data_IF_182532104585
#
_entry.id   IF_182532104585
#
_cell.length_a   1.000
_cell.length_b   1.000
_cell.length_c   1.000
_cell.angle_alpha   90.00
_cell.angle_beta   90.00
_cell.angle_gamma   90.00
#
_symmetry.space_group_name_H-M   'P 1'
#
loop_
_entity.id
_entity.type
_entity.pdbx_description
1 polymer ?
#
# COMPACT_ATOMS: atom_id res chain seq x y z
N UNK A 1 -6.14 2.65 -3.30
CA UNK A 1 -5.18 3.11 -2.10
C UNK A 1 -5.08 4.90 -2.75
N UNK A 2 -4.87 4.98 -1.33
CA UNK A 2 -4.72 6.40 -1.46
C UNK A 2 -5.69 7.05 -1.33
N UNK A 3 -6.75 6.65 -1.73
CA UNK A 3 -8.12 7.76 -2.82
C UNK A 3 -8.56 7.94 -1.16
N UNK A 4 -8.92 7.55 -0.20
CA UNK A 4 -10.00 7.29 1.04
C UNK A 4 -8.86 8.47 2.32
N UNK A 5 -7.36 7.90 2.29
CA UNK A 5 -6.58 9.05 2.74
C UNK A 5 -6.16 10.04 2.48
N UNK A 6 -6.15 10.32 1.13
CA UNK A 6 -5.74 11.48 0.66
C UNK A 6 -6.93 12.32 1.03
N UNK A 7 -8.15 11.94 0.31
CA UNK A 7 -9.58 12.92 0.64
C UNK A 7 -9.59 13.15 1.85
N UNK A 8 -9.32 12.03 2.79
CA UNK A 8 -9.78 12.38 4.24
C UNK A 8 -8.58 13.77 5.00
N UNK A 9 -7.54 13.60 4.06
CA UNK A 9 -6.20 14.30 4.69
C UNK A 9 -6.43 16.00 4.11
N UNK A 10 -7.16 16.35 2.82
CA UNK A 10 -7.06 16.93 2.38
C UNK A 10 -8.40 17.81 2.85
N UNK A 11 -9.35 17.50 2.90
CA UNK A 11 -10.85 17.56 3.11
C UNK A 11 -10.57 17.99 4.48
N UNK A 12 -10.24 17.43 5.48
CA UNK A 12 -10.21 17.56 6.89
C UNK A 12 -9.39 17.88 7.72
N UNK A 13 -8.22 17.68 7.24
CA UNK A 13 -6.94 18.40 8.19
C UNK A 13 -6.16 19.41 7.14
N UNK A 14 -5.19 20.68 8.06
CA UNK A 14 -4.20 21.50 7.52
C UNK A 14 -3.05 20.96 7.68
N UNK A 15 -2.51 19.51 7.84
CA UNK A 15 -1.20 18.95 7.87
C UNK A 15 -0.62 18.96 6.77
N UNK A 16 -0.55 18.93 5.49
CA UNK A 16 0.24 19.34 3.96
C UNK A 16 -0.85 20.01 3.18
N UNK A 17 -0.15 21.08 2.07
CA UNK A 17 -1.23 21.39 1.69
C UNK A 17 -1.09 20.77 -0.29
N UNK A 18 -2.34 20.89 -0.75
CA UNK A 18 -1.94 20.08 -1.98
C UNK A 18 -0.59 20.34 -3.00
N UNK A 19 -0.09 21.11 -3.19
CA UNK A 19 0.82 22.04 -3.68
C UNK A 19 2.32 21.19 -3.50
N UNK A 20 2.40 20.91 -1.80
CA UNK A 20 3.53 20.19 -1.18
C UNK A 20 3.19 18.92 -1.24
N UNK A 21 2.02 18.70 -1.06
CA UNK A 21 1.93 17.16 -1.37
C UNK A 21 2.00 16.55 -3.08
N UNK A 22 1.78 17.12 -3.67
CA UNK A 22 2.68 16.97 -5.34
C UNK A 22 3.76 17.05 -5.75
N UNK A 23 4.80 17.93 -4.80
CA UNK A 23 6.08 18.17 -5.01
C UNK A 23 6.81 17.09 -4.38
N UNK A 24 6.17 16.21 -2.91
CA UNK A 24 6.55 15.32 -2.65
C UNK A 24 6.65 13.55 -3.94
N UNK A 25 5.51 13.73 -4.79
CA UNK A 25 4.85 13.21 -5.33
C UNK A 25 5.68 13.03 -6.63
N UNK A 26 6.32 14.20 -6.92
CA UNK A 26 6.63 14.24 -8.07
C UNK A 26 8.53 14.12 -7.58
N UNK A 27 8.51 14.26 -6.66
CA UNK A 27 10.18 13.84 -5.75
C UNK A 27 10.45 12.39 -5.50
N UNK A 28 9.15 11.50 -5.39
CA UNK A 28 9.07 10.64 -5.56
C UNK A 28 9.32 9.40 -6.84
N UNK A 29 8.32 10.06 -7.33
CA UNK A 29 8.40 9.34 -8.86
C UNK A 29 9.66 9.40 -9.45
N UNK A 30 10.53 10.69 -9.72
CA UNK A 30 11.70 10.89 -10.37
C UNK A 30 12.99 9.87 -9.24
N UNK A 31 12.87 9.61 -7.89
CA UNK A 31 13.83 9.22 -7.25
C UNK A 31 13.09 7.65 -7.52
N UNK A 32 11.91 7.26 -7.34
CA UNK A 32 11.70 5.55 -8.07
C UNK A 32 12.10 5.35 -9.43
N UNK A 33 11.87 6.01 -10.53
CA UNK A 33 12.47 6.67 -11.29
C UNK A 33 13.68 6.08 -12.08
N UNK A 34 14.46 6.84 -11.23
CA UNK A 34 15.75 6.75 -11.36
C UNK A 34 16.78 5.55 -10.40
N UNK A 35 16.31 4.74 -9.44
CA UNK A 35 16.44 3.05 -8.99
C UNK A 35 15.85 2.62 -9.48
N UNK A 36 14.99 2.32 -10.80
CA UNK A 36 14.54 1.30 -11.31
C UNK A 36 15.12 0.92 -12.01
N UNK A 37 15.95 -0.15 -12.46
CA UNK A 37 17.32 -0.78 -13.38
C UNK A 37 15.85 -0.71 -14.79
N UNK A 38 17.00 -1.15 -15.82
CA UNK A 38 16.42 -1.33 -16.98
C UNK A 38 16.27 -2.89 -16.86
N UNK A 39 14.81 -2.90 -17.98
CA UNK A 39 14.50 -4.50 -18.14
C UNK A 39 15.51 -5.12 -18.88
N UNK A 40 15.57 -6.44 -18.04
CA UNK A 40 16.53 -7.68 -19.12
C UNK A 40 15.95 -7.89 -20.08
N UNK A 41 17.01 -8.26 -21.48
CA UNK A 41 16.42 -8.41 -22.65
C UNK A 41 16.64 -10.11 -22.50
N UNK A 42 17.52 -10.57 -21.79
CA UNK A 42 17.46 -12.25 -22.22
C UNK A 42 16.30 -13.42 -21.30
N UNK A 43 15.97 -12.61 -19.96
CA UNK A 43 14.96 -13.21 -18.88
C UNK A 43 13.77 -14.14 -20.02
N UNK A 44 13.80 -15.13 -18.85
CA UNK A 44 13.10 -16.19 -19.88
C UNK A 44 11.69 -16.66 -18.71
N UNK A 45 10.09 -16.81 -18.86
CA UNK A 45 9.09 -16.41 -18.20
C UNK A 45 9.34 -17.97 -17.36
N UNK A 46 8.98 -18.25 -16.50
CA UNK A 46 9.23 -19.59 -15.51
C UNK A 46 7.80 -19.43 -15.06
N UNK A 47 6.98 -20.64 -15.07
CA UNK A 47 5.73 -20.89 -14.50
C UNK A 47 5.84 -21.64 -13.10
N UNK A 48 5.39 -21.06 -12.28
CA UNK A 48 5.59 -21.74 -10.90
C UNK A 48 4.92 -23.12 -10.65
N UNK A 49 5.23 -24.43 -10.15
CA UNK A 49 4.59 -25.64 -10.44
C UNK A 49 3.36 -25.72 -9.29
N UNK A 50 3.42 -25.07 -8.25
CA UNK A 50 2.92 -24.79 -7.12
C UNK A 50 2.42 -23.18 -6.71
N UNK A 51 1.28 -23.60 -5.71
CA UNK A 51 1.40 -22.13 -4.89
C UNK A 51 2.74 -21.38 -3.64
N UNK A 52 2.94 -22.95 -3.29
CA UNK A 52 4.49 -22.66 -2.57
C UNK A 52 5.56 -22.21 -3.54
N UNK A 53 5.87 -22.67 -4.64
CA UNK A 53 6.95 -22.32 -5.32
C UNK A 53 6.80 -20.83 -5.82
N UNK A 54 5.25 -20.60 -6.18
CA UNK A 54 4.87 -19.14 -6.11
C UNK A 54 5.08 -18.26 -5.67
N UNK A 55 4.89 -18.44 -3.92
CA UNK A 55 5.24 -16.98 -3.12
C UNK A 55 7.04 -17.41 -3.02
N UNK A 56 7.61 -18.03 -3.29
CA UNK A 56 9.07 -18.75 -2.87
C UNK A 56 9.93 -17.63 -4.10
N UNK A 57 9.11 -17.74 -5.40
CA UNK A 57 10.28 -17.76 -6.40
C UNK A 57 9.40 -16.09 -6.52
N UNK A 58 8.09 -15.52 -6.55
CA UNK A 58 8.06 -14.10 -6.59
C UNK A 58 8.75 -13.35 -5.31
N UNK A 59 8.89 -13.76 -4.45
CA UNK A 59 9.87 -13.62 -3.42
C UNK A 59 11.73 -13.41 -3.97
N UNK A 60 11.96 -14.36 -4.41
CA UNK A 60 13.41 -14.36 -5.10
C UNK A 60 13.26 -13.86 -6.16
N UNK A 61 12.77 -13.37 -6.76
CA UNK A 61 12.62 -12.53 -8.22
C UNK A 61 12.65 -13.37 -9.52
N UNK A 62 12.08 -14.34 -9.51
CA UNK A 62 12.36 -14.87 -10.67
C UNK A 62 10.77 -15.05 -11.71
N UNK A 63 9.56 -14.85 -11.28
CA UNK A 63 8.28 -14.44 -11.94
C UNK A 63 8.65 -12.61 -12.43
N UNK A 64 7.18 -12.85 -13.17
CA UNK A 64 7.62 -11.68 -14.32
C UNK A 64 6.90 -10.60 -13.50
N UNK A 65 7.22 -9.37 -13.28
CA UNK A 65 6.55 -8.57 -12.82
C UNK A 65 4.98 -8.19 -12.39
N UNK A 66 3.86 -8.50 -13.22
CA UNK A 66 2.89 -8.51 -13.69
C UNK A 66 2.61 -9.36 -12.61
N UNK A 67 2.71 -10.54 -12.48
CA UNK A 67 2.51 -12.01 -11.44
C UNK A 67 2.85 -11.69 -10.12
N UNK A 68 3.69 -10.94 -10.28
CA UNK A 68 4.35 -10.19 -8.54
C UNK A 68 3.52 -9.31 -7.99
N UNK A 69 3.10 -8.61 -8.91
CA UNK A 69 2.48 -7.18 -8.65
C UNK A 69 0.72 -7.29 -8.45
N UNK A 70 -0.10 -7.55 -9.20
CA UNK A 70 -1.34 -8.01 -9.41
C UNK A 70 -2.33 -8.38 -8.13
N UNK A 71 -1.55 -10.05 -8.09
CA UNK A 71 -2.06 -10.73 -6.79
C UNK A 71 -2.42 -9.97 -5.43
N UNK A 72 -1.16 -9.35 -5.16
CA UNK A 72 -1.04 -8.51 -3.85
C UNK A 72 -1.32 -7.50 -4.07
N UNK A 73 -1.28 -6.85 -4.70
CA UNK A 73 -2.19 -5.20 -4.89
C UNK A 73 -3.98 -5.41 -4.90
N UNK A 74 -3.95 -6.19 -5.72
CA UNK A 74 -5.48 -6.51 -5.35
C UNK A 74 -6.35 -7.43 -4.09
N UNK A 75 -5.25 -7.82 -3.08
CA UNK A 75 -6.12 -8.54 -1.87
C UNK A 75 -5.63 -7.07 -0.80
N UNK A 76 -4.62 -6.27 -1.54
CA UNK A 76 -3.95 -5.49 -0.04
C UNK A 76 -5.11 -4.14 -0.49
N UNK A 77 -5.41 -4.09 -1.24
CA UNK A 77 -6.32 -3.00 -1.53
C UNK A 77 -7.73 -3.53 -1.00
N UNK A 78 -8.59 -4.58 -1.26
CA UNK A 78 -9.74 -5.08 -0.87
C UNK A 78 -9.58 -5.58 0.32
N UNK A 79 -8.71 -5.90 1.18
CA UNK A 79 -8.93 -5.95 2.67
C UNK A 79 -8.91 -4.32 3.27
N UNK A 80 -8.06 -3.45 3.16
CA UNK A 80 -7.91 -2.23 3.56
C UNK A 80 -9.35 -1.61 3.13
N UNK A 81 -9.91 -1.89 1.81
CA UNK A 81 -11.65 -1.34 1.57
C UNK A 81 -12.90 -2.30 2.40
N UNK A 82 -12.80 -3.67 3.04
CA UNK A 82 -13.18 -3.95 3.88
C UNK A 82 -13.07 -3.54 4.99
N UNK A 83 -11.66 -3.28 5.68
CA UNK A 83 -11.47 -2.63 7.22
C UNK A 83 -12.61 -1.29 7.16
N UNK A 84 -12.01 -0.14 6.28
CA UNK A 84 -12.89 1.08 5.88
C UNK A 84 -14.01 1.03 6.13
N UNK A 85 -14.88 -0.19 5.50
CA UNK A 85 -16.14 -0.23 5.51
C UNK A 85 -16.78 -0.52 6.70
N UNK A 86 -16.33 -1.63 6.93
CA UNK A 86 -16.40 -2.41 8.75
C UNK A 86 -16.40 -1.29 10.09
N UNK A 87 -15.41 -0.25 9.72
CA UNK A 87 -14.89 0.89 10.73
C UNK A 87 -16.58 1.56 10.54
N UNK A 88 -16.79 1.99 9.07
CA UNK A 88 -17.88 3.05 8.82
C UNK A 88 -19.54 2.44 9.38
N UNK A 89 -19.76 1.21 9.54
CA UNK A 89 -20.91 0.50 9.82
C UNK A 89 -20.89 0.35 11.06
N UNK A 90 -19.64 0.44 12.00
CA UNK A 90 -19.50 0.39 13.23
C UNK A 90 -19.53 -1.17 13.75
N UNK A 91 -19.42 -1.78 12.77
CA UNK A 91 -18.85 -3.46 13.36
C UNK A 91 -17.22 -3.63 13.71
N UNK A 92 -16.43 -2.92 13.42
CA UNK A 92 -14.71 -3.08 14.23
C UNK A 92 -14.43 -1.60 15.00
N UNK A 93 -14.31 -2.36 15.93
CA UNK A 93 -13.04 -1.75 17.25
C UNK A 93 -12.21 -1.10 16.49
N UNK A 94 -11.80 0.42 16.98
CA UNK A 94 -10.15 1.10 16.83
C UNK A 94 -9.17 0.17 17.17
N UNK A 95 -9.63 -1.53 18.01
CA UNK A 95 -8.24 -2.16 18.32
C UNK A 95 -8.32 -2.80 17.56
N UNK A 96 -9.60 -3.91 17.23
CA UNK A 96 -9.22 -4.26 15.63
C UNK A 96 -9.01 -3.62 13.98
N UNK A 97 -9.47 -2.29 14.08
CA UNK A 97 -8.74 -1.36 12.86
C UNK A 97 -7.13 -1.77 13.17
N UNK A 98 -6.61 -1.74 14.02
CA UNK A 98 -5.26 -1.24 14.39
C UNK A 98 -4.11 -2.43 13.94
N UNK A 99 -5.15 -3.54 14.72
CA UNK A 99 -4.65 -4.98 14.54
C UNK A 99 -4.41 -5.60 13.14
N UNK A 100 -5.39 -5.10 12.08
CA UNK A 100 -5.58 -5.60 11.09
C UNK A 100 -4.28 -4.72 10.34
N UNK A 101 -4.29 -3.01 10.43
CA UNK A 101 -3.14 -2.77 9.60
C UNK A 101 -1.81 -2.91 9.61
N UNK A 102 -1.56 -3.84 11.19
CA UNK A 102 -0.59 -4.41 11.60
C UNK A 102 -0.22 -5.76 11.23
N UNK A 103 -1.32 -6.55 10.72
CA UNK A 103 -0.96 -7.72 9.75
C UNK A 103 -0.39 -7.42 8.58
N UNK A 104 -1.26 -6.30 8.33
CA UNK A 104 -1.18 -5.75 6.68
C UNK A 104 0.32 -5.38 6.30
N UNK A 105 0.73 -4.48 7.59
CA UNK A 105 2.22 -4.56 7.73
C UNK A 105 3.47 -5.28 6.78
N UNK A 106 3.17 -7.08 7.20
CA UNK A 106 3.92 -8.16 6.87
C UNK A 106 4.02 -8.13 5.27
N UNK A 107 2.48 -8.33 4.78
CA UNK A 107 2.11 -8.59 3.54
C UNK A 107 2.61 -7.38 2.49
N UNK A 108 2.99 -6.37 2.97
CA UNK A 108 3.31 -5.08 2.31
C UNK A 108 4.94 -5.28 1.97
N UNK A 109 5.58 -5.51 3.01
CA UNK A 109 6.87 -5.54 3.41
C UNK A 109 7.17 -6.75 1.82
N UNK A 110 6.43 -7.75 2.12
CA UNK A 110 6.80 -8.77 1.11
C UNK A 110 6.43 -8.32 -0.21
N UNK A 111 5.23 -7.93 -0.49
CA UNK A 111 5.25 -7.12 -2.23
C UNK A 111 5.87 -6.64 -2.43
N UNK A 112 6.30 -5.38 -1.20
CA UNK A 112 7.47 -4.37 -2.33
C UNK A 112 8.70 -5.52 -2.62
N UNK A 113 9.34 -6.03 -1.72
CA UNK A 113 10.46 -7.22 -1.77
C UNK A 113 10.19 -7.95 -2.96
N UNK A 114 9.16 -8.60 -3.93
CA UNK A 114 9.08 -9.34 -4.61
C UNK A 114 8.96 -8.17 -5.60
N UNK A 115 7.78 -7.33 -5.71
CA UNK A 115 7.72 -6.11 -6.91
C UNK A 115 9.18 -5.63 -7.03
N UNK A 116 10.12 -5.10 -6.26
CA UNK A 116 11.22 -4.59 -7.04
C UNK A 116 12.59 -5.61 -7.04
N UNK A 117 12.26 -6.77 -6.61
CA UNK A 117 13.30 -8.03 -7.23
C UNK A 117 12.81 -8.64 -8.72
N UNK A 118 11.61 -8.50 -8.91
CA UNK A 118 10.74 -8.32 -9.91
C UNK A 118 11.10 -7.69 -11.21
N UNK A 119 11.47 -6.62 -10.85
CA UNK A 119 11.17 -5.03 -11.74
C UNK A 119 12.46 -5.06 -12.77
N UNK A 120 13.02 -5.80 -13.18
CA UNK A 120 13.71 -5.99 -14.19
C UNK A 120 13.41 -7.17 -15.29
N UNK A 121 11.88 -7.94 -14.79
CA UNK A 121 11.20 -8.93 -15.74
C UNK A 121 9.82 -8.64 -15.79
N UNK A 122 10.91 -7.24 -16.92
CA UNK A 122 8.99 -6.85 -17.55
C UNK A 122 9.22 -6.22 -19.19
N UNK A 123 8.78 -5.86 -19.82
CA UNK A 123 8.80 -6.10 -21.15
C UNK A 123 9.18 -3.97 -21.64
N UNK A 124 8.65 -3.13 -20.31
CA UNK A 124 9.15 -1.59 -20.22
C UNK A 124 9.25 -1.17 -18.92
N UNK A 125 10.28 -0.32 -18.79
CA UNK A 125 11.08 0.25 -17.55
C UNK A 125 9.30 1.02 -17.17
N UNK A 126 9.01 1.34 -17.90
CA UNK A 126 7.76 2.74 -17.32
C UNK A 126 6.78 1.71 -16.75
N UNK A 127 6.36 0.44 -16.86
CA UNK A 127 5.30 -0.97 -15.83
C UNK A 127 6.34 -0.84 -14.71
N UNK A 128 7.55 -1.23 -14.54
CA UNK A 128 8.31 -1.58 -13.44
C UNK A 128 8.19 -0.29 -12.56
N UNK A 129 8.32 1.18 -12.93
CA UNK A 129 8.81 2.40 -12.14
C UNK A 129 7.33 2.55 -11.78
N UNK A 130 6.20 2.20 -12.75
CA UNK A 130 5.05 2.33 -11.79
C UNK A 130 4.67 1.50 -10.90
N UNK A 131 4.87 0.15 -10.78
CA UNK A 131 4.52 -1.54 -9.82
C UNK A 131 5.48 -0.91 -9.00
N UNK A 132 6.65 -0.39 -8.78
CA UNK A 132 7.50 0.05 -7.04
C UNK A 132 6.73 1.34 -7.14
N UNK A 133 6.53 2.39 -7.91
CA UNK A 133 5.71 3.77 -6.96
C UNK A 133 4.04 3.58 -5.94
N UNK A 134 3.64 2.68 -6.79
CA UNK A 134 2.76 1.83 -5.86
C UNK A 134 3.00 1.19 -5.17
N UNK A 135 3.91 0.43 -4.91
CA UNK A 135 4.61 0.12 -3.60
C UNK A 135 4.43 0.69 -2.43
N UNK A 136 5.64 1.87 -3.15
CA UNK A 136 5.96 2.96 -2.15
C UNK A 136 4.50 3.95 -1.64
N UNK A 137 3.97 3.93 -2.45
CA UNK A 137 2.61 5.02 -2.35
C UNK A 137 1.33 3.53 -1.38
N UNK A 138 1.71 2.81 -0.65
CA UNK A 138 0.75 1.75 -0.41
C UNK A 138 1.78 2.21 0.97
N UNK A 139 3.10 2.38 1.40
CA UNK A 139 3.21 2.49 2.47
C UNK A 139 2.99 4.04 3.20
N UNK A 140 2.80 5.20 2.03
CA UNK A 140 2.32 6.27 2.41
C UNK A 140 1.04 6.51 2.89
N UNK A 141 0.35 5.37 2.19
CA UNK A 141 -1.31 5.33 2.33
C UNK A 141 -1.31 4.63 4.30
N UNK A 142 -0.48 3.51 4.39
CA UNK A 142 -0.76 3.14 5.76
C UNK A 142 0.03 4.17 6.54
N UNK A 143 1.09 4.82 6.63
CA UNK A 143 1.52 5.78 7.59
C UNK A 143 0.70 7.33 7.40
N UNK A 144 -0.21 7.25 6.61
CA UNK A 144 -1.35 8.70 6.38
C UNK A 144 -2.89 7.69 7.16
N UNK A 145 -2.95 6.84 7.41
CA UNK A 145 -3.87 6.56 8.17
C UNK A 145 -3.56 6.16 9.43
N UNK A 146 -2.12 5.57 9.73
CA UNK A 146 -1.67 5.96 11.24
C UNK A 146 -1.51 7.67 12.23
N UNK A 147 -1.26 8.87 10.91
CA UNK A 147 -0.98 9.44 11.11
C UNK A 147 -2.47 10.02 11.56
N UNK A 148 -3.85 10.17 10.89
CA UNK A 148 -5.11 10.15 10.76
C UNK A 148 -5.70 9.94 11.82
N UNK A 149 -5.21 8.74 12.46
CA UNK A 149 -5.97 7.75 13.69
C UNK A 149 -4.96 8.66 14.68
N UNK A 150 -3.95 8.96 14.73
CA UNK A 150 -3.63 9.61 16.08
C UNK A 150 -4.25 10.89 16.06
N UNK A 151 -4.37 11.80 15.44
CA UNK A 151 -4.14 13.03 15.35
C UNK A 151 -5.62 14.01 15.09
N UNK A 152 -6.43 12.92 14.33
CA UNK A 152 -7.57 12.90 13.93
C UNK A 152 -8.74 12.02 13.57
N UNK A 153 -8.83 10.92 15.07
CA UNK A 153 -9.56 9.58 15.01
C UNK A 153 -10.96 10.20 14.85
N UNK A 154 -11.73 11.38 15.01
CA UNK A 154 -12.97 11.69 14.37
C UNK A 154 -13.63 11.40 13.34
N UNK A 155 -12.37 11.52 12.30
CA UNK A 155 -12.19 11.02 10.91
C UNK A 155 -12.99 9.61 10.77
N UNK A 156 -12.29 8.68 10.98
CA UNK A 156 -12.71 7.39 10.62
C UNK A 156 -13.81 6.71 11.87
N UNK A 157 -13.99 7.37 12.89
CA UNK A 157 -14.48 6.31 13.64
C UNK A 157 -14.97 7.24 14.88
N UNK A 158 -16.61 6.25 15.00
CA UNK A 158 -17.83 6.89 15.85
C UNK A 158 -17.61 7.55 17.33
N UNK A 159 -17.77 8.61 17.75
CA UNK A 159 -17.77 8.70 18.84
C UNK A 159 -18.36 7.87 20.38
N UNK A 160 -19.05 7.05 19.61
CA UNK A 160 -19.40 5.51 20.37
C UNK A 160 -18.14 4.88 20.84
N UNK A 161 -17.32 4.27 19.46
CA UNK A 161 -16.13 3.67 19.39
C UNK A 161 -14.75 4.59 20.04
N UNK A 162 -14.97 6.10 20.21
CA UNK A 162 -13.99 6.67 20.72
C UNK A 162 -14.06 6.66 21.86
N UNK A 163 -15.21 6.59 22.76
CA UNK A 163 -15.71 6.89 23.94
C UNK A 163 -15.47 5.34 24.70
N UNK A 164 -15.43 4.07 23.99
CA UNK A 164 -15.21 2.73 24.55
C UNK A 164 -13.36 2.81 24.46
N UNK A 165 -12.69 3.60 23.78
CA UNK A 165 -11.38 3.20 23.41
C UNK A 165 -10.34 4.33 24.54
N UNK A 166 -10.70 5.74 23.94
CA UNK A 166 -10.01 6.29 24.48
C UNK A 166 -10.72 7.32 25.88
N UNK A 167 -12.21 7.22 26.19
CA UNK A 167 -13.13 8.12 27.29
C UNK A 167 -13.56 9.03 26.64
N UNK A 168 -13.08 9.18 25.81
CA UNK A 168 -13.75 11.03 25.26
C UNK A 168 -13.89 10.84 24.01
N UNK A 169 -14.94 11.75 23.61
CA UNK A 169 -15.29 12.49 22.35
C UNK A 169 -15.32 13.84 21.99
#
# INVERSE_FOLDING_TARGET
MLIDSLSALFAFTSFIRWYEALLVAIGLGLLVFYLTPEPDAEWEEREPPSLYFYLQWSWLGYLKLKDAFYPFFILYNAVLFLIDYRVQEGEFTVASWVTMHIIMAMPLIYWTGAVWRCSDKTGSRRWAVLARLMTVAAFLDLLLRWVIYRYYPNIFFNCQQMTIHWGDC
#
